data_IF_402417720761
#
_entry.id   IF_402417720761
#
_cell.length_a   1.000
_cell.length_b   1.000
_cell.length_c   1.000
_cell.angle_alpha   90.00
_cell.angle_beta   90.00
_cell.angle_gamma   90.00
#
_symmetry.space_group_name_H-M   'P 1'
#
loop_
_entity.id
_entity.type
_entity.pdbx_description
1 polymer ?
#
# COMPACT_ATOMS: atom_id res chain seq x y z
N UNK A 1 1.92 4.48 -3.37
CA UNK A 1 2.13 3.26 -3.59
C UNK A 1 0.73 2.34 -3.39
N UNK A 2 1.10 2.12 -4.70
CA UNK A 2 -0.32 0.57 -4.70
C UNK A 2 -0.06 -0.30 -4.30
N UNK A 3 -0.63 -1.82 -4.21
CA UNK A 3 -0.36 -2.91 -3.86
C UNK A 3 -1.15 -3.80 -4.04
N UNK A 4 -0.88 -4.98 -4.40
CA UNK A 4 -1.84 -5.90 -4.78
C UNK A 4 -1.56 -7.23 -3.76
N UNK A 5 -2.74 -7.70 -3.75
CA UNK A 5 -3.26 -9.21 -3.02
C UNK A 5 -3.62 -10.01 -3.59
N UNK A 6 -3.52 -11.26 -4.11
CA UNK A 6 -3.82 -12.24 -4.30
C UNK A 6 -4.53 -13.25 -3.48
N UNK A 7 -5.84 -13.10 -3.53
CA UNK A 7 -6.56 -13.79 -2.99
C UNK A 7 -7.52 -15.39 -3.69
N UNK A 8 -6.93 -15.89 -3.31
CA UNK A 8 -7.50 -17.36 -3.29
C UNK A 8 -8.39 -17.96 -2.96
N UNK A 9 -9.73 -17.96 -2.74
CA UNK A 9 -10.45 -18.65 -2.08
C UNK A 9 -10.72 -20.08 -2.37
N UNK A 10 -10.49 -20.81 -1.03
CA UNK A 10 -10.57 -22.71 -1.28
C UNK A 10 -12.06 -22.62 -2.18
N UNK A 11 -11.20 -23.39 -2.97
CA UNK A 11 -12.06 -24.17 -3.76
C UNK A 11 -13.30 -23.31 -5.28
N UNK A 12 -12.70 -22.17 -5.07
CA UNK A 12 -12.56 -21.39 -6.40
C UNK A 12 -11.33 -21.30 -7.12
N UNK A 13 -11.77 -21.29 -8.42
CA UNK A 13 -10.58 -22.11 -9.42
C UNK A 13 -9.85 -20.44 -10.20
N UNK A 14 -10.53 -19.63 -9.93
CA UNK A 14 -10.69 -18.13 -10.76
C UNK A 14 -9.91 -17.23 -8.87
N UNK A 15 -8.68 -16.78 -9.67
CA UNK A 15 -8.01 -16.34 -8.68
C UNK A 15 -8.54 -14.85 -8.84
N UNK A 16 -8.60 -14.04 -7.50
CA UNK A 16 -8.99 -12.71 -7.10
C UNK A 16 -7.45 -11.80 -7.20
N UNK A 17 -7.65 -10.74 -7.36
CA UNK A 17 -6.24 -9.88 -7.90
C UNK A 17 -7.16 -8.50 -6.43
N UNK A 18 -6.63 -8.14 -5.50
CA UNK A 18 -6.75 -6.97 -4.79
C UNK A 18 -6.33 -5.90 -5.21
N UNK A 19 -6.47 -5.03 -5.33
CA UNK A 19 -5.57 -3.72 -5.82
C UNK A 19 -5.57 -2.37 -4.77
N UNK A 20 -4.92 -2.26 -3.90
CA UNK A 20 -4.76 -1.03 -2.82
C UNK A 20 -3.99 0.41 -3.41
N UNK A 21 -4.64 1.19 -3.05
CA UNK A 21 -4.10 2.48 -3.85
C UNK A 21 -5.25 3.00 -5.32
N UNK A 22 -4.05 3.78 -5.68
CA UNK A 22 -4.36 4.65 -6.45
C UNK A 22 -4.53 3.76 -8.25
N UNK A 23 -5.92 3.46 -8.40
CA UNK A 23 -6.09 3.08 -9.95
C UNK A 23 -5.17 2.21 -11.02
N UNK A 24 -4.74 3.90 -11.17
CA UNK A 24 -3.84 3.60 -12.46
C UNK A 24 -2.25 3.27 -11.75
N UNK A 25 -1.65 3.18 -10.62
CA UNK A 25 -1.17 2.68 -10.11
C UNK A 25 -0.53 1.04 -9.78
N UNK A 26 -2.24 0.63 -9.47
CA UNK A 26 -2.44 -0.72 -9.87
C UNK A 26 -2.70 -1.04 -10.94
N UNK A 27 -2.77 -0.79 -11.52
CA UNK A 27 -2.82 -1.25 -13.17
C UNK A 27 -1.67 -1.56 -14.17
N UNK A 28 -0.53 -0.64 -13.31
CA UNK A 28 0.76 -0.37 -13.99
C UNK A 28 1.32 -1.89 -13.15
N UNK A 29 1.14 -1.85 -11.42
CA UNK A 29 1.94 -2.99 -10.86
C UNK A 29 1.42 -4.08 -11.50
N UNK A 30 0.18 -4.68 -12.03
CA UNK A 30 -0.67 -5.59 -12.47
C UNK A 30 0.44 -6.41 -13.32
N UNK A 31 0.01 -4.70 -14.42
CA UNK A 31 1.31 -4.97 -15.93
C UNK A 31 2.56 -5.64 -15.43
N UNK A 32 2.70 -4.89 -14.80
CA UNK A 32 4.56 -5.26 -14.23
C UNK A 32 4.80 -6.42 -13.51
N UNK A 33 4.07 -7.27 -12.87
CA UNK A 33 4.05 -8.03 -11.96
C UNK A 33 3.61 -9.36 -13.31
N UNK A 34 2.40 -9.18 -14.20
CA UNK A 34 2.30 -9.91 -15.20
C UNK A 34 3.21 -10.25 -16.18
N UNK A 35 4.21 -9.05 -16.35
CA UNK A 35 5.04 -8.62 -17.86
C UNK A 35 5.26 -10.42 -18.56
N UNK A 36 5.32 -11.35 -18.16
CA UNK A 36 5.10 -12.91 -18.74
C UNK A 36 4.23 -12.77 -19.62
N UNK A 37 3.66 -12.19 -19.68
CA UNK A 37 2.02 -12.60 -20.77
C UNK A 37 1.00 -11.28 -20.28
N UNK A 38 1.04 -10.51 -21.72
CA UNK A 38 0.61 -9.43 -21.79
C UNK A 38 -0.74 -9.59 -21.60
N UNK A 39 -1.66 -8.61 -20.55
CA UNK A 39 -2.62 -8.62 -19.67
C UNK A 39 -3.58 -7.43 -20.40
N UNK A 40 -4.48 -7.49 -20.93
CA UNK A 40 -5.57 -6.86 -21.71
C UNK A 40 -6.53 -6.42 -20.33
N UNK A 41 -7.12 -5.10 -20.04
CA UNK A 41 -8.10 -4.63 -19.57
C UNK A 41 -9.71 -5.01 -20.82
N UNK A 42 -10.41 -6.07 -20.17
CA UNK A 42 -11.44 -6.73 -21.35
C UNK A 42 -13.09 -5.73 -20.53
N UNK A 43 -12.91 -4.65 -19.46
CA UNK A 43 -14.07 -4.11 -18.64
C UNK A 43 -14.74 -2.97 -19.86
N UNK A 44 -16.38 -3.81 -20.13
CA UNK A 44 -17.18 -2.75 -20.84
C UNK A 44 -17.25 -1.66 -19.57
N UNK A 45 -16.90 -1.35 -18.72
CA UNK A 45 -17.31 -0.50 -17.75
C UNK A 45 -15.49 0.20 -17.41
N UNK A 46 -15.27 0.83 -17.96
CA UNK A 46 -14.04 2.04 -17.47
C UNK A 46 -14.40 2.50 -16.25
N UNK A 47 -13.40 2.47 -15.03
CA UNK A 47 -13.85 3.08 -13.89
C UNK A 47 -14.72 2.37 -12.73
N UNK A 48 -15.00 1.27 -13.05
CA UNK A 48 -15.46 -0.25 -12.12
C UNK A 48 -14.98 -0.55 -11.18
N UNK A 49 -15.37 -0.44 -9.89
CA UNK A 49 -14.75 -0.78 -8.90
C UNK A 49 -14.24 -2.81 -8.75
N UNK A 50 -14.51 -2.85 -10.08
CA UNK A 50 -13.81 -4.27 -10.49
C UNK A 50 -14.08 -4.42 -11.71
N UNK A 51 -12.48 -4.63 -12.43
CA UNK A 51 -12.10 -5.13 -13.58
C UNK A 51 -12.02 -5.87 -14.16
N UNK A 52 -12.22 -7.02 -15.25
CA UNK A 52 -11.77 -7.79 -15.89
C UNK A 52 -10.36 -7.79 -16.38
N UNK A 53 -9.03 -8.55 -15.69
CA UNK A 53 -8.43 -8.60 -17.31
C UNK A 53 -7.82 -10.02 -17.35
N UNK A 54 -7.13 -9.76 -18.77
CA UNK A 54 -7.26 -11.47 -19.69
C UNK A 54 -5.54 -11.71 -19.78
N UNK A 55 -5.51 -12.61 -19.31
CA UNK A 55 -3.93 -13.42 -19.86
C UNK A 55 -3.72 -14.29 -21.18
N UNK A 56 -3.29 -15.27 -21.28
CA UNK A 56 -3.10 -16.03 -22.93
C UNK A 56 -3.91 -17.46 -22.21
N UNK A 57 -3.79 -17.32 -20.83
CA UNK A 57 -4.36 -18.13 -19.77
C UNK A 57 -5.47 -18.62 -19.03
N UNK A 58 -6.51 -17.39 -18.71
CA UNK A 58 -7.61 -17.16 -18.27
C UNK A 58 -7.92 -15.96 -18.08
N UNK A 59 -9.14 -15.35 -17.61
CA UNK A 59 -9.74 -14.18 -17.42
C UNK A 59 -9.21 -14.27 -15.48
N UNK A 60 -9.18 -13.38 -15.19
CA UNK A 60 -8.78 -12.78 -13.81
C UNK A 60 -9.52 -10.94 -13.18
N UNK A 61 -9.79 -11.56 -12.14
CA UNK A 61 -10.67 -9.93 -11.52
C UNK A 61 -9.76 -9.17 -10.14
N UNK A 62 -10.04 -8.30 -10.97
CA UNK A 62 -8.89 -6.30 -10.25
C UNK A 62 -10.15 -6.09 -9.34
N UNK A 63 -9.97 -5.83 -7.84
CA UNK A 63 -10.98 -5.25 -7.25
C UNK A 63 -9.95 -3.88 -6.93
N UNK A 64 -10.54 -2.48 -6.88
CA UNK A 64 -9.61 -1.82 -6.86
C UNK A 64 -10.01 -0.78 -5.54
N UNK A 65 -9.29 -0.89 -4.71
CA UNK A 65 -9.72 0.06 -3.47
C UNK A 65 -8.91 1.20 -3.16
N UNK A 66 -9.11 2.15 -3.72
CA UNK A 66 -8.99 3.35 -4.14
C UNK A 66 -8.84 4.23 -3.08
N UNK A 67 -9.87 4.68 -2.44
CA UNK A 67 -9.64 4.93 -0.83
C UNK A 67 -10.93 4.42 -0.05
N UNK A 68 -10.48 3.80 0.97
CA UNK A 68 -11.39 3.27 2.04
C UNK A 68 -11.82 4.56 3.05
N UNK A 69 -13.10 5.10 2.63
CA UNK A 69 -13.72 6.09 3.49
C UNK A 69 -13.08 6.11 5.14
N UNK A 70 -12.74 7.38 5.42
CA UNK A 70 -12.24 7.57 7.05
C UNK A 70 -13.89 7.69 7.54
N UNK A 71 -14.62 7.86 7.11
CA UNK A 71 -16.14 7.39 7.51
C UNK A 71 -16.47 6.22 7.79
N UNK A 72 -16.85 5.93 9.01
CA UNK A 72 -17.47 4.55 9.16
C UNK A 72 -18.10 3.55 8.72
N UNK A 73 -19.23 5.21 8.12
CA UNK A 73 -20.51 4.65 7.35
C UNK A 73 -20.26 4.64 6.14
N UNK A 74 -19.83 5.34 5.48
CA UNK A 74 -19.35 5.48 4.18
C UNK A 74 -18.40 4.22 4.02
N UNK A 75 -17.62 3.88 4.63
CA UNK A 75 -16.72 2.83 4.67
C UNK A 75 -17.19 1.23 4.32
N UNK A 76 -18.27 1.34 5.79
CA UNK A 76 -18.77 -0.03 5.71
C UNK A 76 -19.64 0.15 4.42
N UNK A 77 -20.32 0.59 3.88
CA UNK A 77 -21.01 1.17 2.11
C UNK A 77 -20.16 0.70 1.23
N UNK A 78 -19.37 1.01 1.21
CA UNK A 78 -18.24 1.09 -0.14
C UNK A 78 -17.62 -0.40 0.17
N UNK A 79 -16.88 -0.36 1.47
CA UNK A 79 -16.63 -2.52 2.10
C UNK A 79 -17.68 -3.20 1.78
N UNK A 80 -18.89 -2.96 1.82
CA UNK A 80 -19.67 -4.16 1.61
C UNK A 80 -19.98 -3.91 -0.36
N UNK A 81 -19.98 -2.92 -1.19
CA UNK A 81 -20.20 -3.03 -2.46
C UNK A 81 -19.49 -3.43 -2.96
N UNK A 82 -17.77 -3.88 -2.55
CA UNK A 82 -16.78 -4.05 -2.76
C UNK A 82 -16.66 -5.82 -2.63
N UNK A 83 -17.50 -5.97 -1.44
CA UNK A 83 -17.35 -7.99 -0.60
C UNK A 83 -18.29 -8.55 -1.87
N UNK A 84 -19.30 -7.40 -1.96
CA UNK A 84 -20.37 -8.42 -3.41
C UNK A 84 -19.59 -8.12 -4.56
N UNK A 85 -19.02 -7.37 -4.85
CA UNK A 85 -18.65 -7.34 -6.61
C UNK A 85 -17.46 -8.44 -5.91
N UNK A 86 -16.80 -8.91 -5.51
CA UNK A 86 -15.60 -10.00 -5.10
C UNK A 86 -16.07 -10.80 -5.30
N UNK A 87 -17.70 -11.33 -4.04
CA UNK A 87 -18.14 -11.97 -3.89
C UNK A 87 -18.85 -12.80 -5.45
N UNK A 88 -19.21 -11.67 -5.89
CA UNK A 88 -20.32 -12.13 -7.45
C UNK A 88 -18.58 -12.60 -8.36
N UNK A 89 -18.37 -12.20 -8.75
CA UNK A 89 -17.22 -12.85 -9.90
C UNK A 89 -16.20 -14.04 -9.46
N UNK A 90 -16.09 -14.25 -7.74
CA UNK A 90 -15.37 -15.34 -7.07
C UNK A 90 -16.58 -16.40 -7.16
N UNK A 91 -17.73 -16.37 -7.09
CA UNK A 91 -18.64 -17.32 -6.51
C UNK A 91 -19.92 -17.34 -7.35
N UNK A 92 -19.80 -16.83 -8.30
CA UNK A 92 -20.87 -16.75 -9.18
C UNK A 92 -20.97 -18.45 -9.69
N UNK A 93 -19.69 -18.65 -10.89
CA UNK A 93 -19.72 -20.49 -11.26
C UNK A 93 -19.46 -21.10 -10.27
N UNK A 94 -18.68 -20.88 -9.30
CA UNK A 94 -18.60 -21.94 -8.01
C UNK A 94 -19.41 -22.23 -7.13
N UNK A 95 -20.89 -21.19 -7.51
CA UNK A 95 -22.18 -21.62 -6.30
C UNK A 95 -23.13 -21.26 -7.34
N UNK A 96 -22.77 -21.81 -8.66
CA UNK A 96 -24.26 -21.45 -9.67
C UNK A 96 -25.17 -22.83 -9.25
N UNK A 97 -24.56 -24.04 -9.10
CA UNK A 97 -25.70 -25.10 -8.73
C UNK A 97 -25.72 -25.30 -6.78
N UNK A 98 -25.63 -24.30 -5.78
CA UNK A 98 -25.64 -24.00 -4.80
C UNK A 98 -27.64 -23.71 -4.36
N UNK A 99 -27.98 -24.55 -4.01
CA UNK A 99 -29.05 -24.50 -3.46
C UNK A 99 -29.06 -22.79 -2.51
N UNK A 100 -30.41 -22.01 -2.13
CA UNK A 100 -30.21 -20.77 -2.73
C UNK A 100 -29.41 -20.50 -0.91
N UNK A 101 -30.37 -21.32 0.26
CA UNK A 101 -29.61 -21.16 1.85
C UNK A 101 -28.21 -21.45 2.15
N UNK A 102 -27.59 -22.86 0.98
CA UNK A 102 -26.17 -22.74 1.21
C UNK A 102 -25.02 -21.65 0.29
N UNK A 103 -25.76 -21.33 -0.90
CA UNK A 103 -25.30 -20.02 -1.47
C UNK A 103 -25.10 -18.69 -0.85
N UNK A 104 -26.08 -18.36 0.09
CA UNK A 104 -25.88 -17.17 0.91
C UNK A 104 -24.61 -17.27 2.35
N UNK A 105 -24.66 -18.63 2.92
CA UNK A 105 -23.87 -19.40 3.65
C UNK A 105 -22.13 -18.87 3.13
N UNK A 106 -22.43 -19.79 2.16
CA UNK A 106 -21.07 -19.37 1.25
C UNK A 106 -20.61 -18.05 1.09
N UNK A 107 -21.56 -17.49 0.46
CA UNK A 107 -21.18 -16.00 0.42
C UNK A 107 -20.96 -15.15 1.95
N UNK A 108 -21.51 -15.10 2.55
CA UNK A 108 -20.83 -14.84 4.35
C UNK A 108 -19.52 -15.12 4.69
N UNK A 109 -19.41 -16.36 4.51
CA UNK A 109 -17.86 -16.92 5.02
C UNK A 109 -17.02 -16.12 4.10
N UNK A 110 -17.17 -16.22 3.00
CA UNK A 110 -16.50 -15.26 1.82
C UNK A 110 -15.88 -13.83 1.90
N UNK A 111 -17.11 -13.41 2.41
CA UNK A 111 -17.09 -11.61 3.03
C UNK A 111 -16.20 -11.94 3.89
N UNK A 112 -16.78 -12.52 4.89
CA UNK A 112 -15.72 -12.50 6.71
C UNK A 112 -14.44 -12.82 6.07
N UNK A 113 -13.60 -14.00 5.32
CA UNK A 113 -12.09 -14.10 5.28
C UNK A 113 -11.65 -12.84 4.05
N UNK A 114 -12.43 -12.47 3.55
CA UNK A 114 -11.59 -10.79 2.79
C UNK A 114 -11.76 -10.27 3.77
N UNK A 115 -12.81 -9.68 4.19
CA UNK A 115 -12.49 -8.38 5.19
C UNK A 115 -11.45 -8.93 6.51
N UNK A 116 -11.41 -10.23 6.85
CA UNK A 116 -10.38 -10.14 7.57
C UNK A 116 -9.05 -9.76 7.35
N UNK A 117 -8.98 -10.24 6.26
CA UNK A 117 -7.37 -10.70 5.80
C UNK A 117 -7.50 -8.58 5.09
N UNK A 118 -8.02 -8.07 4.49
CA UNK A 118 -8.29 -6.53 4.31
C UNK A 118 -7.66 -5.98 5.55
N UNK A 119 -8.12 -6.35 6.91
CA UNK A 119 -7.90 -5.68 8.28
C UNK A 119 -6.76 -6.15 8.43
N UNK A 120 -6.59 -7.08 8.50
CA UNK A 120 -5.06 -7.66 8.70
C UNK A 120 -4.19 -7.09 8.34
N UNK A 121 -4.03 -6.58 6.98
CA UNK A 121 -2.96 -5.81 5.82
C UNK A 121 -2.91 -4.72 6.23
N UNK A 122 -4.25 -4.10 6.43
CA UNK A 122 -4.62 -2.30 7.27
C UNK A 122 -3.44 -2.68 8.93
N UNK A 123 -3.72 -3.19 9.50
CA UNK A 123 -2.80 -3.69 10.82
C UNK A 123 -1.58 -3.62 10.47
N UNK A 124 -0.82 -4.50 9.78
CA UNK A 124 0.39 -4.59 9.63
C UNK A 124 1.10 -3.27 8.51
N UNK A 125 0.56 -2.73 8.43
CA UNK A 125 0.87 -1.41 7.08
C UNK A 125 0.93 -0.49 8.45
N UNK A 126 0.02 -0.46 9.66
CA UNK A 126 0.04 0.62 10.65
C UNK A 126 1.28 0.39 11.35
N UNK A 127 1.84 -0.68 11.62
CA UNK A 127 2.53 -1.02 12.02
C UNK A 127 3.75 -0.98 11.38
N UNK A 128 3.98 -1.50 10.51
CA UNK A 128 5.37 -0.97 9.66
C UNK A 128 5.57 0.57 9.55
N UNK A 129 4.28 1.26 9.18
CA UNK A 129 4.73 3.17 9.28
C UNK A 129 5.05 3.30 10.71
N UNK A 130 4.42 2.76 12.02
CA UNK A 130 4.60 2.99 13.20
C UNK A 130 6.41 2.69 13.37
N UNK A 131 6.81 1.44 13.26
CA UNK A 131 7.94 1.29 13.23
C UNK A 131 9.11 1.98 12.06
N UNK A 132 9.11 1.93 11.12
CA UNK A 132 9.98 3.10 10.32
C UNK A 132 10.07 4.71 10.82
N UNK A 133 8.78 4.67 11.30
CA UNK A 133 8.29 6.32 11.72
C UNK A 133 9.81 6.21 13.00
N UNK A 134 9.36 5.48 13.64
CA UNK A 134 10.72 5.46 14.51
C UNK A 134 11.99 5.11 14.30
N UNK A 135 12.25 4.30 13.00
CA UNK A 135 13.69 4.38 12.56
C UNK A 135 14.06 5.62 11.77
N UNK A 136 12.91 6.34 11.25
CA UNK A 136 13.83 7.99 11.31
C UNK A 136 13.68 8.59 11.89
N UNK A 137 12.84 8.49 13.05
CA UNK A 137 12.61 9.75 14.54
C UNK A 137 14.39 9.54 14.84
N UNK A 138 14.83 7.92 14.71
CA UNK A 138 16.31 7.58 15.70
C UNK A 138 17.80 7.91 14.48
N UNK A 139 17.57 8.06 13.06
CA UNK A 139 18.32 8.82 12.06
C UNK A 139 18.30 10.01 12.09
N UNK A 140 17.35 10.83 12.34
CA UNK A 140 17.36 12.48 12.32
C UNK A 140 18.02 13.07 13.47
N UNK A 141 18.14 12.30 14.67
CA UNK A 141 18.94 12.85 15.88
C UNK A 141 20.30 13.48 15.65
N UNK A 142 21.22 12.81 14.53
CA UNK A 142 22.28 13.47 13.95
C UNK A 142 22.30 14.86 13.58
N UNK A 143 21.08 15.37 12.64
CA UNK A 143 20.60 16.29 12.32
C UNK A 143 20.39 17.10 13.16
N UNK A 144 19.22 17.01 14.57
CA UNK A 144 18.93 17.97 15.49
C UNK A 144 20.05 18.50 15.69
N UNK A 145 21.32 17.49 16.24
CA UNK A 145 22.40 18.01 16.87
C UNK A 145 23.44 19.04 15.84
N UNK A 146 23.54 18.16 14.50
CA UNK A 146 24.57 19.38 13.94
C UNK A 146 23.14 20.60 13.32
N UNK A 147 22.12 20.85 14.11
CA UNK A 147 21.71 21.78 13.77
C UNK A 147 21.97 23.34 14.99
N UNK A 148 22.18 22.09 15.92
CA UNK A 148 22.84 23.14 17.37
C UNK A 148 24.36 23.69 16.85
N UNK A 149 24.69 22.84 15.68
CA UNK A 149 26.07 23.22 15.90
C UNK A 149 26.30 24.31 14.67
N UNK A 150 25.06 24.56 14.04
CA UNK A 150 25.46 25.25 12.80
C UNK A 150 25.68 26.67 13.64
N UNK A 151 26.77 27.22 12.49
CA UNK A 151 26.60 28.55 13.02
C UNK A 151 25.92 29.75 12.10
N UNK A 152 26.01 29.43 11.27
CA UNK A 152 25.05 30.03 9.94
C UNK A 152 23.52 29.80 9.94
N UNK A 153 22.89 30.85 9.34
CA UNK A 153 21.77 31.20 9.52
C UNK A 153 21.33 30.23 7.80
N UNK A 154 22.25 29.92 7.06
CA UNK A 154 21.79 29.45 5.77
C UNK A 154 22.17 27.67 5.98
N UNK A 155 22.88 27.68 6.84
CA UNK A 155 23.71 25.88 7.10
C UNK A 155 22.07 25.68 8.05
N UNK A 156 21.91 25.98 9.02
CA UNK A 156 20.52 26.35 9.71
C UNK A 156 19.42 25.74 8.62
N UNK A 157 19.01 26.78 8.24
CA UNK A 157 17.85 26.43 7.38
C UNK A 157 18.14 25.04 6.44
N UNK A 158 19.26 24.28 5.74
CA UNK A 158 19.52 23.73 5.17
C UNK A 158 19.15 22.56 6.22
N UNK A 159 20.30 22.36 7.14
CA UNK A 159 19.55 21.19 7.78
C UNK A 159 17.99 20.71 8.74
N UNK A 160 17.39 22.14 8.97
CA UNK A 160 16.22 22.33 9.15
C UNK A 160 15.48 21.36 8.36
N UNK A 161 15.40 22.17 6.70
CA UNK A 161 14.57 21.77 5.71
C UNK A 161 14.66 20.28 5.75
N UNK A 162 15.78 19.27 5.89
CA UNK A 162 16.02 18.23 5.97
C UNK A 162 15.76 17.34 7.33
N UNK A 163 15.37 17.94 7.96
CA UNK A 163 14.51 17.49 9.37
C UNK A 163 13.30 16.86 9.23
N UNK A 164 13.00 18.25 8.12
CA UNK A 164 11.34 18.20 7.73
C UNK A 164 10.72 17.37 6.87
N UNK A 165 11.74 17.73 5.62
CA UNK A 165 11.70 16.54 4.18
C UNK A 165 11.87 15.50 4.91
N UNK A 166 12.62 14.85 5.75
CA UNK A 166 13.03 13.05 6.32
C UNK A 166 11.69 12.87 6.99
N UNK A 167 10.94 13.85 8.16
CA UNK A 167 10.00 13.47 8.67
C UNK A 167 8.56 13.61 7.74
N UNK A 168 8.36 14.10 7.05
CA UNK A 168 7.80 13.57 5.43
C UNK A 168 7.77 13.50 4.37
N UNK A 169 9.32 12.03 4.78
CA UNK A 169 9.00 11.37 3.56
C UNK A 169 7.69 10.40 3.65
N UNK A 170 7.63 9.65 2.28
CA UNK A 170 6.66 8.98 1.84
C UNK A 170 6.83 7.62 2.59
N UNK A 171 8.39 7.15 2.58
CA UNK A 171 8.97 5.98 3.13
C UNK A 171 10.32 5.90 3.63
N UNK A 172 10.97 4.85 4.55
CA UNK A 172 12.36 4.83 5.18
C UNK A 172 13.28 5.12 4.17
N UNK A 173 13.31 4.85 2.97
CA UNK A 173 14.73 4.68 1.70
C UNK A 173 14.78 5.99 1.58
N UNK A 174 13.35 6.88 1.02
CA UNK A 174 13.41 8.47 0.38
C UNK A 174 14.10 9.02 1.66
N UNK A 175 13.45 8.85 3.23
CA UNK A 175 14.03 9.61 4.51
C UNK A 175 15.51 9.29 4.72
N UNK A 176 16.15 7.88 4.12
CA UNK A 176 17.51 7.94 4.52
C UNK A 176 18.29 8.75 3.57
N UNK A 177 17.79 8.51 2.09
CA UNK A 177 18.43 9.32 0.78
C UNK A 177 18.89 10.76 1.26
N UNK A 178 17.51 11.40 2.15
CA UNK A 178 17.51 13.25 2.16
C UNK A 178 18.97 13.47 3.23
N UNK A 179 18.69 12.46 4.51
CA UNK A 179 19.83 11.83 5.54
C UNK A 179 20.88 12.04 5.40
N UNK A 180 21.47 10.98 4.51
CA UNK A 180 22.57 11.00 3.87
C UNK A 180 22.87 12.04 2.85
N UNK A 181 22.23 12.76 1.79
CA UNK A 181 22.43 13.55 1.04
C UNK A 181 23.13 14.74 1.90
N UNK A 182 22.55 14.67 3.36
CA UNK A 182 22.40 16.41 3.95
C UNK A 182 24.21 15.96 4.73
N UNK A 183 24.08 14.66 5.16
CA UNK A 183 25.62 13.98 6.03
C UNK A 183 26.47 14.55 5.26
N UNK A 184 26.69 14.36 3.90
CA UNK A 184 27.51 14.33 2.89
C UNK A 184 27.73 15.06 2.11
N UNK A 185 26.85 16.44 2.10
CA UNK A 185 26.82 18.04 2.01
C UNK A 185 28.06 18.36 2.48
N UNK A 186 29.68 19.07 0.92
CA UNK A 186 30.42 19.39 1.72
C UNK A 186 30.48 20.60 2.58
N UNK A 187 29.25 21.49 2.67
CA UNK A 187 29.54 22.95 3.44
C UNK A 187 29.26 22.34 5.05
N UNK A 188 28.27 20.96 5.09
CA UNK A 188 28.06 20.73 6.59
C UNK A 188 28.46 19.66 7.11
N UNK A 189 29.73 19.09 6.36
CA UNK A 189 29.91 17.73 6.75
C UNK A 189 30.81 17.74 7.55
N UNK A 190 31.15 18.97 8.15
CA UNK A 190 31.86 19.70 9.43
C UNK A 190 31.19 19.39 10.85
N UNK A 191 29.88 19.26 10.54
CA UNK A 191 28.83 19.24 11.88
C UNK A 191 28.40 18.02 11.79
N UNK A 192 28.71 16.86 11.05
CA UNK A 192 28.20 15.07 11.24
C UNK A 192 29.70 14.96 11.66
N UNK A 193 31.18 15.04 11.49
CA UNK A 193 32.53 14.50 11.97
C UNK A 193 32.15 13.97 13.65
N UNK A 194 32.62 13.00 14.12
CA UNK A 194 31.75 12.37 15.60
C UNK A 194 32.18 13.53 16.48
N UNK A 195 31.41 13.13 17.69
CA UNK A 195 31.48 13.00 18.75
C UNK A 195 30.29 11.84 19.38
N UNK A 196 30.55 11.18 20.01
CA UNK A 196 29.85 10.03 20.55
C UNK A 196 29.28 8.59 19.32
N UNK A 197 30.72 8.11 19.61
CA UNK A 197 30.63 6.35 19.56
C UNK A 197 30.67 6.15 21.05
N UNK A 198 29.94 6.81 21.67
CA UNK A 198 30.36 6.43 23.46
C UNK A 198 28.59 6.66 23.86
N UNK A 199 28.21 5.72 23.76
CA UNK A 199 27.00 5.08 25.24
C UNK A 199 26.71 3.77 24.72
#
# INVERSE_FOLDING_TARGET
>A
MSEIIRFNLRKANNSVIIGLGKREDVILQIQKEMAVTPCEDTSSYPNSPVQNFKDEFDIFHVVFLDEIPQNDKERTIKLASWSSAVLYALTEDATKDFPTGKKAKFIECAVRELLNEIFALKERKEKEKSEWLRSVSKMIVPLKRALDKCTTEDSKAKVQKAIDDAEAAENKDRAKEIINTIKNDGSLKQFFTEESDRI
#
